data_IF_748920066206
#
_entry.id   IF_748920066206
#
_cell.length_a   1.000
_cell.length_b   1.000
_cell.length_c   1.000
_cell.angle_alpha   90.00
_cell.angle_beta   90.00
_cell.angle_gamma   90.00
#
_symmetry.space_group_name_H-M   'P 1'
#
loop_
_entity.id
_entity.type
_entity.pdbx_description
1 polymer ?
#
# COMPACT_ATOMS: atom_id res chain seq x y z
N UNK A 1 49.49 5.76 42.54
CA UNK A 1 47.85 6.71 42.87
C UNK A 1 48.03 6.70 41.63
N UNK A 2 46.60 6.34 40.83
CA UNK A 2 45.44 6.85 39.91
C UNK A 2 44.17 6.02 40.18
N UNK A 3 43.13 6.31 40.51
CA UNK A 3 41.88 6.27 40.65
C UNK A 3 41.42 5.37 39.83
N UNK A 4 41.28 4.12 39.19
CA UNK A 4 39.83 3.79 37.69
C UNK A 4 38.81 3.66 38.73
N UNK A 5 37.90 4.30 38.58
CA UNK A 5 36.79 4.22 38.67
C UNK A 5 35.94 3.55 37.68
N UNK A 6 34.86 2.33 38.04
CA UNK A 6 34.48 1.67 36.91
C UNK A 6 33.15 2.04 36.90
N UNK A 7 32.96 2.22 35.74
CA UNK A 7 31.02 2.47 35.48
C UNK A 7 30.51 0.92 34.70
N UNK A 8 29.75 0.96 35.88
CA UNK A 8 28.83 -0.65 35.45
C UNK A 8 27.56 0.44 34.77
N UNK A 9 27.10 -0.12 33.90
CA UNK A 9 26.35 0.31 33.37
C UNK A 9 24.95 -1.12 32.87
N UNK A 10 24.16 -0.78 33.54
CA UNK A 10 23.16 -1.65 33.68
C UNK A 10 22.27 -1.63 32.37
N UNK A 11 22.38 -2.40 31.50
CA UNK A 11 21.32 -2.40 30.18
C UNK A 11 20.48 -3.40 30.82
N UNK A 12 19.16 -2.65 31.33
CA UNK A 12 17.70 -3.98 31.24
C UNK A 12 17.32 -2.88 30.45
N UNK A 13 16.91 -3.85 29.29
CA UNK A 13 16.70 -3.62 28.06
C UNK A 13 15.23 -4.37 28.30
N UNK A 14 14.23 -3.41 28.52
CA UNK A 14 12.58 -3.73 28.67
C UNK A 14 12.36 -4.84 27.73
N UNK A 15 11.39 -5.94 28.43
CA UNK A 15 10.87 -6.81 27.26
C UNK A 15 9.63 -6.17 26.52
N UNK A 16 9.83 -6.39 25.47
CA UNK A 16 8.38 -5.62 24.63
C UNK A 16 7.68 -6.60 24.61
N UNK A 17 6.53 -6.64 25.78
CA UNK A 17 5.35 -7.39 25.48
C UNK A 17 4.68 -6.90 24.28
N UNK A 18 4.29 -7.73 23.34
CA UNK A 18 3.14 -7.72 22.23
C UNK A 18 2.02 -7.61 23.01
N UNK A 19 1.37 -6.32 22.91
CA UNK A 19 0.15 -5.83 23.22
C UNK A 19 -0.76 -6.18 21.76
N UNK A 20 -1.93 -7.95 21.98
CA UNK A 20 -2.90 -7.92 21.11
C UNK A 20 -3.59 -7.05 21.93
N UNK A 21 -3.78 -6.33 21.32
CA UNK A 21 -4.69 -4.78 21.98
C UNK A 21 -6.22 -4.95 21.57
N UNK A 22 -7.17 -5.60 22.71
CA UNK A 22 -8.19 -5.69 22.52
C UNK A 22 -8.91 -4.26 21.69
N UNK A 23 -9.58 -4.39 20.47
CA UNK A 23 -10.16 -2.61 20.08
C UNK A 23 -11.01 -2.04 21.10
N UNK A 24 -11.01 -0.89 21.06
CA UNK A 24 -11.87 -0.32 22.14
C UNK A 24 -13.69 -0.66 21.31
N UNK A 25 -14.49 -0.18 21.84
CA UNK A 25 -15.72 -0.50 21.76
C UNK A 25 -15.88 0.96 20.58
N UNK A 26 -15.64 2.48 21.07
CA UNK A 26 -15.44 3.27 20.11
C UNK A 26 -15.07 3.15 18.46
N UNK A 27 -13.70 1.97 18.34
CA UNK A 27 -13.37 1.82 17.32
C UNK A 27 -13.92 0.67 16.60
N UNK A 28 -14.35 0.10 17.23
CA UNK A 28 -15.19 -1.41 16.83
C UNK A 28 -16.76 -1.08 16.31
N UNK A 29 -17.47 0.11 17.08
CA UNK A 29 -18.26 1.07 16.57
C UNK A 29 -18.14 1.80 14.90
N UNK A 30 -17.07 2.26 14.98
CA UNK A 30 -16.52 3.08 13.72
C UNK A 30 -16.27 2.06 12.77
N UNK A 31 -15.78 1.05 12.73
CA UNK A 31 -14.96 -0.30 11.92
C UNK A 31 -16.51 -0.69 11.61
N UNK A 32 -17.60 -0.81 11.93
CA UNK A 32 -18.84 -1.43 11.92
C UNK A 32 -19.57 -0.75 10.87
N UNK A 33 -19.61 0.73 11.14
CA UNK A 33 -20.16 1.97 10.06
C UNK A 33 -19.14 1.85 8.83
N UNK A 34 -18.23 1.72 8.82
CA UNK A 34 -17.30 2.02 7.45
C UNK A 34 -17.86 0.65 7.08
N UNK A 35 -17.57 -0.28 7.19
CA UNK A 35 -17.97 -2.06 6.55
C UNK A 35 -19.81 -1.92 5.84
N UNK A 36 -20.67 -1.12 6.80
CA UNK A 36 -21.82 -0.86 6.05
C UNK A 36 -22.16 -0.17 5.33
N UNK A 37 -21.17 1.40 5.03
CA UNK A 37 -20.83 1.90 4.14
C UNK A 37 -19.83 1.35 2.90
N UNK A 38 -19.64 0.61 2.99
CA UNK A 38 -18.71 0.37 1.84
C UNK A 38 -19.50 -0.85 1.04
N UNK A 39 -20.14 -1.82 2.16
CA UNK A 39 -21.34 -2.40 1.76
C UNK A 39 -22.34 -1.94 0.26
N UNK A 40 -23.05 -1.09 0.69
CA UNK A 40 -23.56 -0.08 0.65
C UNK A 40 -23.09 0.35 -1.07
N UNK A 41 -22.22 1.13 -0.89
CA UNK A 41 -21.42 1.46 -1.63
C UNK A 41 -20.86 0.67 -3.20
N UNK A 42 -20.64 -0.80 -2.85
CA UNK A 42 -20.15 -1.63 -3.65
C UNK A 42 -21.79 -1.96 -4.24
N UNK A 43 -23.23 -2.25 -3.89
CA UNK A 43 -24.29 -2.23 -4.28
C UNK A 43 -24.55 -1.29 -5.35
N UNK A 44 -23.56 0.12 -5.52
CA UNK A 44 -24.28 1.19 -6.08
C UNK A 44 -25.13 2.52 -5.77
N UNK A 45 -24.66 2.44 -3.52
CA UNK A 45 -25.33 3.64 -2.98
C UNK A 45 -24.02 4.48 -3.52
N UNK A 46 -23.95 5.42 -4.18
CA UNK A 46 -23.36 6.56 -3.98
C UNK A 46 -23.27 8.11 -2.73
N UNK A 47 -24.36 7.67 -2.22
CA UNK A 47 -24.81 8.96 -1.55
C UNK A 47 -23.59 9.59 -0.36
N UNK A 48 -23.22 8.70 -0.11
CA UNK A 48 -22.05 9.09 0.78
C UNK A 48 -20.82 9.39 0.43
N UNK A 49 -20.60 9.67 -0.91
CA UNK A 49 -19.11 9.95 -1.89
C UNK A 49 -20.36 11.24 -2.28
N UNK A 50 -19.26 12.64 -1.79
CA UNK A 50 -19.63 14.15 -1.75
C UNK A 50 -19.37 14.46 -3.65
N UNK A 51 -20.06 15.54 -4.03
CA UNK A 51 -19.86 16.17 -5.42
C UNK A 51 -18.65 16.22 -5.96
N UNK A 52 -17.71 16.38 -5.61
CA UNK A 52 -16.48 16.86 -5.68
C UNK A 52 -15.49 15.64 -5.52
N UNK A 53 -15.87 14.66 -5.11
CA UNK A 53 -15.18 12.84 -5.30
C UNK A 53 -15.76 12.56 -6.84
N UNK A 54 -17.20 12.47 -7.04
CA UNK A 54 -17.39 12.73 -8.06
C UNK A 54 -17.24 12.86 -9.22
N UNK A 55 -16.65 14.46 -9.30
CA UNK A 55 -16.04 15.48 -10.50
C UNK A 55 -14.57 14.96 -10.03
N UNK A 56 -13.57 14.44 -9.21
CA UNK A 56 -12.08 14.59 -9.56
C UNK A 56 -11.94 13.23 -9.81
N UNK A 57 -12.76 12.17 -9.29
CA UNK A 57 -12.24 10.66 -9.79
C UNK A 57 -13.09 10.14 -10.03
N UNK A 58 -12.66 9.49 -11.69
CA UNK A 58 -13.66 8.20 -12.22
C UNK A 58 -13.94 7.09 -11.33
N UNK A 59 -14.76 6.96 -10.99
CA UNK A 59 -15.12 6.26 -10.00
C UNK A 59 -16.02 5.32 -10.52
N UNK A 60 -15.47 3.48 -11.01
CA UNK A 60 -16.97 3.04 -11.72
C UNK A 60 -17.84 2.18 -10.94
N UNK A 61 -18.78 1.92 -11.64
CA UNK A 61 -20.30 1.05 -11.33
C UNK A 61 -20.09 -0.32 -10.89
N UNK A 62 -19.60 -0.29 -9.56
CA UNK A 62 -19.38 -1.76 -9.24
C UNK A 62 -20.03 -3.07 -9.44
N UNK A 63 -21.27 -2.50 -9.98
CA UNK A 63 -22.78 -2.99 -10.15
C UNK A 63 -23.00 -3.59 -11.85
N UNK A 64 -22.11 -2.61 -12.66
CA UNK A 64 -21.70 -3.58 -13.75
C UNK A 64 -21.61 -4.32 -14.00
N UNK A 65 -21.83 -5.52 -14.50
CA UNK A 65 -21.23 -6.83 -14.65
C UNK A 65 -20.29 -7.15 -15.90
N UNK A 66 -20.25 -5.97 -16.57
CA UNK A 66 -19.28 -6.07 -17.73
C UNK A 66 -17.72 -6.34 -17.04
N UNK A 67 -17.43 -6.00 -16.12
CA UNK A 67 -15.95 -6.42 -14.93
C UNK A 67 -16.74 -6.99 -14.12
N UNK A 68 -15.51 -8.20 -13.54
CA UNK A 68 -15.68 -8.51 -12.58
C UNK A 68 -14.93 -7.91 -11.41
N UNK A 69 -15.30 -7.44 -10.50
CA UNK A 69 -14.19 -6.62 -9.22
C UNK A 69 -13.96 -7.93 -8.24
N UNK A 70 -13.26 -7.20 -7.39
CA UNK A 70 -12.59 -7.81 -6.06
C UNK A 70 -12.38 -6.65 -4.76
N UNK A 71 -12.81 -6.78 -3.72
CA UNK A 71 -12.69 -6.19 -2.96
C UNK A 71 -11.87 -6.87 -1.70
N UNK A 72 -10.70 -5.93 -0.82
CA UNK A 72 -10.41 -6.31 0.32
C UNK A 72 -10.60 -5.13 1.30
N UNK A 73 -10.46 -5.81 2.70
CA UNK A 73 -10.33 -4.24 3.71
C UNK A 73 -9.11 -4.74 4.20
N UNK A 74 -8.53 -3.27 4.33
CA UNK A 74 -6.75 -3.44 4.81
C UNK A 74 -6.61 -1.86 5.70
N UNK A 75 -5.89 -1.88 6.91
CA UNK A 75 -5.62 -0.24 7.66
C UNK A 75 -4.79 0.01 6.98
N UNK A 76 -4.54 1.21 5.79
CA UNK A 76 -3.54 1.66 5.29
C UNK A 76 -3.02 2.97 5.49
N UNK A 77 -3.46 3.57 6.70
CA UNK A 77 -3.11 5.13 7.37
C UNK A 77 -3.00 4.55 8.92
N UNK A 78 -3.03 3.63 9.40
CA UNK A 78 -2.31 3.03 10.55
C UNK A 78 -3.50 3.52 11.90
N UNK A 79 -4.96 4.13 11.20
CA UNK A 79 -5.55 4.65 12.55
C UNK A 79 -6.47 3.60 13.09
N UNK A 80 -6.35 1.93 12.91
CA UNK A 80 -7.43 1.26 13.02
C UNK A 80 -8.36 0.93 12.55
N UNK A 81 -8.65 1.56 11.38
CA UNK A 81 -9.98 1.28 10.70
C UNK A 81 -9.66 0.91 9.31
N UNK A 82 -10.33 0.16 9.05
CA UNK A 82 -9.46 -0.48 7.89
C UNK A 82 -10.10 -0.08 6.26
N UNK A 83 -9.77 0.62 5.53
CA UNK A 83 -9.67 1.18 3.86
C UNK A 83 -10.35 0.17 3.03
N UNK A 84 -11.64 0.22 2.37
CA UNK A 84 -11.64 -0.15 1.15
C UNK A 84 -10.66 -0.62 0.10
N UNK A 85 -10.35 -1.20 -0.13
CA UNK A 85 -9.54 -1.75 -1.59
C UNK A 85 -10.48 -2.61 -2.09
N UNK A 86 -9.99 -2.24 -3.82
CA UNK A 86 -10.94 -2.99 -4.89
C UNK A 86 -10.15 -2.97 -5.94
N UNK A 87 -9.88 -3.93 -6.74
CA UNK A 87 -9.31 -4.64 -8.10
C UNK A 87 -9.82 -5.28 -8.94
N UNK A 88 -9.41 -5.32 -10.03
CA UNK A 88 -10.23 -6.71 -11.41
C UNK A 88 -9.58 -7.90 -10.94
N UNK A 89 -11.11 -8.67 -10.92
CA UNK A 89 -10.38 -10.32 -10.05
C UNK A 89 -9.65 -11.24 -11.13
N UNK A 90 -9.43 -10.90 -12.45
CA UNK A 90 -8.71 -11.77 -13.52
C UNK A 90 -7.49 -10.90 -13.63
N UNK A 91 -7.22 -9.51 -13.40
CA UNK A 91 -6.85 -8.73 -13.87
C UNK A 91 -6.19 -7.74 -12.57
N UNK A 92 -5.60 -8.69 -11.17
CA UNK A 92 -5.04 -8.16 -10.39
C UNK A 92 -3.97 -6.86 -10.16
N UNK A 93 -4.05 -5.33 -9.58
CA UNK A 93 -3.36 -4.36 -10.32
C UNK A 93 -4.39 -3.70 -11.63
N UNK A 94 -4.58 -4.08 -12.43
CA UNK A 94 -5.36 -3.61 -13.41
C UNK A 94 -6.52 -2.57 -13.56
N UNK A 95 -7.11 -2.69 -11.75
CA UNK A 95 -7.28 -1.48 -11.66
C UNK A 95 -7.27 -1.16 -9.89
N UNK A 96 -7.33 -0.11 -9.65
CA UNK A 96 -6.68 0.20 -8.00
C UNK A 96 -7.79 1.61 -7.83
N UNK A 97 -8.68 1.02 -6.48
CA UNK A 97 -9.67 1.57 -5.94
C UNK A 97 -9.51 1.67 -4.58
N UNK A 98 -9.40 3.01 -3.54
CA UNK A 98 -9.14 2.92 -2.45
C UNK A 98 -10.04 3.86 -2.00
N UNK A 99 -10.42 3.48 -0.74
CA UNK A 99 -11.83 4.59 -0.27
C UNK A 99 -11.66 4.49 1.21
N UNK A 100 -11.77 5.49 2.19
CA UNK A 100 -12.05 5.69 3.18
C UNK A 100 -13.06 6.08 3.53
N UNK A 101 -13.76 5.49 4.89
CA UNK A 101 -14.58 6.09 5.58
C UNK A 101 -14.04 7.12 7.00
N UNK A 102 -14.67 8.57 6.62
CA UNK A 102 -14.76 8.84 7.86
C UNK A 102 -15.55 10.02 7.74
N UNK A 103 -16.40 10.72 8.97
CA UNK A 103 -17.08 11.64 9.23
C UNK A 103 -18.63 11.49 8.39
N UNK A 104 -18.95 10.46 8.80
CA UNK A 104 -19.99 9.95 7.85
C UNK A 104 -20.43 9.67 6.30
N UNK A 105 -18.89 9.94 6.13
CA UNK A 105 -18.87 10.05 4.30
C UNK A 105 -17.57 9.36 3.53
N UNK A 106 -17.70 8.58 2.43
CA UNK A 106 -16.38 8.20 1.93
C UNK A 106 -15.61 9.12 0.94
N UNK A 107 -14.76 8.94 1.62
CA UNK A 107 -13.37 9.46 0.29
C UNK A 107 -12.72 8.24 -0.06
N UNK A 108 -12.94 9.23 -1.64
CA UNK A 108 -12.00 7.91 -2.70
C UNK A 108 -10.03 8.97 -2.70
N UNK A 109 -9.17 8.17 -2.52
CA UNK A 109 -8.38 8.27 -2.31
C UNK A 109 -7.33 8.22 -3.54
N UNK A 110 -7.98 6.70 -4.22
CA UNK A 110 -7.35 6.77 -5.29
C UNK A 110 -8.42 5.54 -6.37
N UNK A 111 -8.78 6.08 -7.35
CA UNK A 111 -9.54 5.26 -8.59
C UNK A 111 -8.73 5.41 -9.89
N UNK A 112 -8.25 4.30 -10.45
CA UNK A 112 -6.98 4.51 -11.48
C UNK A 112 -7.11 3.01 -11.91
N UNK A 113 -7.16 2.78 -13.13
CA UNK A 113 -6.97 1.95 -14.42
C UNK A 113 -5.48 1.97 -14.58
N UNK A 114 -5.54 0.94 -14.37
CA UNK A 114 -3.82 0.37 -15.36
C UNK A 114 -3.77 1.13 -16.59
N UNK A 115 -2.54 2.28 -16.45
CA UNK A 115 -1.38 1.91 -17.39
C UNK A 115 -0.65 1.03 -17.42
N UNK A 116 -0.96 0.52 -18.52
CA UNK A 116 -0.48 -0.88 -18.67
C UNK A 116 1.48 -1.18 -18.00
N UNK A 117 2.18 -0.67 -17.69
CA UNK A 117 3.53 -0.03 -17.03
C UNK A 117 3.38 0.66 -15.55
N UNK A 118 2.45 0.77 -15.06
CA UNK A 118 2.22 1.16 -13.57
C UNK A 118 0.87 0.44 -12.97
N UNK A 119 1.13 0.02 -11.51
CA UNK A 119 0.55 -0.60 -11.39
C UNK A 119 0.81 -0.74 -9.22
N UNK A 120 -0.40 -0.12 -8.87
CA UNK A 120 -0.27 0.01 -7.23
C UNK A 120 -1.05 -1.43 -6.53
N UNK A 121 -0.55 -2.14 -5.28
CA UNK A 121 -1.18 -3.37 -4.72
C UNK A 121 -0.73 -3.41 -3.41
N UNK A 122 -1.38 -3.96 -2.62
CA UNK A 122 -1.43 -3.62 -0.91
C UNK A 122 -0.47 -5.17 -0.40
N UNK A 123 -0.05 -4.37 0.25
CA UNK A 123 1.16 -5.70 1.12
C UNK A 123 0.70 -5.63 2.47
N UNK A 124 0.31 -7.18 3.30
CA UNK A 124 -0.57 -7.31 4.27
C UNK A 124 -0.14 -6.52 5.40
N UNK A 125 0.83 -5.57 5.88
CA UNK A 125 1.46 -4.49 7.14
C UNK A 125 0.63 -3.24 6.53
N UNK A 126 -0.22 -3.02 5.54
CA UNK A 126 -1.08 -1.81 5.12
C UNK A 126 -0.52 -0.65 4.60
N UNK A 127 1.19 -1.52 4.10
CA UNK A 127 1.45 -0.50 3.03
C UNK A 127 1.74 -0.68 1.45
N UNK A 128 1.40 0.02 0.82
CA UNK A 128 1.55 0.03 -0.80
C UNK A 128 2.87 0.02 -1.39
N UNK A 129 2.50 -0.69 -2.83
CA UNK A 129 3.82 -1.10 -3.85
C UNK A 129 2.89 -0.39 -5.13
N UNK A 130 3.74 0.96 -5.41
CA UNK A 130 3.85 1.56 -6.84
C UNK A 130 4.87 0.52 -7.82
N UNK A 131 4.38 -0.34 -8.46
CA UNK A 131 5.41 -0.79 -9.42
C UNK A 131 4.96 0.11 -10.91
N UNK A 132 6.45 0.63 -11.28
CA UNK A 132 6.90 1.20 -12.57
C UNK A 132 7.53 0.13 -13.41
N UNK A 133 7.13 -0.20 -14.92
CA UNK A 133 8.08 -1.44 -15.73
C UNK A 133 8.26 -0.12 -16.61
N UNK A 134 9.75 0.07 -17.30
CA UNK A 134 9.36 1.17 -17.97
C UNK A 134 10.65 1.05 -19.11
N UNK A 135 10.85 0.80 -20.22
CA UNK A 135 12.24 0.66 -21.35
C UNK A 135 13.35 -0.19 -20.21
N UNK A 136 13.43 -1.02 -20.28
CA UNK A 136 14.25 -1.93 -19.40
C UNK A 136 14.52 -1.68 -18.17
N UNK A 137 13.68 -0.68 -17.18
CA UNK A 137 13.67 -0.49 -15.34
C UNK A 137 12.56 -1.23 -15.20
N UNK A 138 13.41 -1.33 -13.82
CA UNK A 138 11.53 -1.65 -13.23
C UNK A 138 11.97 -1.17 -11.72
N UNK A 139 10.73 -0.55 -11.41
CA UNK A 139 11.05 0.41 -10.06
C UNK A 139 9.72 0.09 -9.09
N UNK A 140 10.04 0.15 -7.99
CA UNK A 140 9.10 -0.70 -6.40
C UNK A 140 9.35 0.58 -5.68
N UNK A 141 8.46 1.76 -5.26
CA UNK A 141 8.09 2.51 -4.60
C UNK A 141 7.09 1.82 -3.39
N UNK A 142 7.47 1.62 -2.30
CA UNK A 142 7.17 1.10 -0.73
C UNK A 142 6.27 2.75 -0.26
N UNK A 143 4.88 2.76 0.16
CA UNK A 143 4.30 3.72 0.79
C UNK A 143 3.29 3.72 1.46
N UNK A 144 2.51 4.09 2.19
CA UNK A 144 1.34 4.54 3.30
C UNK A 144 0.86 5.83 2.89
N UNK A 145 -0.60 5.20 2.56
CA UNK A 145 -1.53 6.60 3.05
C UNK A 145 -1.78 7.18 4.64
N UNK A 146 -1.55 8.35 4.18
CA UNK A 146 -1.93 9.31 5.75
C UNK A 146 -3.56 9.81 5.61
N UNK A 147 -3.42 10.53 6.52
CA UNK A 147 -5.08 10.67 6.90
C UNK A 147 -6.02 11.33 6.08
N UNK A 148 -5.25 12.14 4.94
CA UNK A 148 -5.72 13.03 4.12
C UNK A 148 -5.94 12.33 2.98
N UNK A 149 -5.20 11.04 2.76
CA UNK A 149 -5.45 10.62 1.47
C UNK A 149 -3.75 10.43 0.64
N UNK A 150 -3.26 11.61 0.84
CA UNK A 150 -1.72 11.88 0.65
C UNK A 150 -0.33 10.63 0.88
N UNK A 151 0.31 10.47 0.23
CA UNK A 151 0.90 9.45 0.17
C UNK A 151 2.27 9.58 1.19
N UNK A 152 2.85 8.83 1.61
CA UNK A 152 4.43 9.34 2.37
C UNK A 152 5.20 7.50 2.16
N UNK A 153 6.63 8.32 0.95
CA UNK A 153 7.20 6.85 0.57
C UNK A 153 7.81 6.71 1.62
N UNK A 154 7.94 5.26 2.04
CA UNK A 154 9.40 4.49 2.81
C UNK A 154 10.06 3.87 2.20
N UNK A 155 10.41 4.08 1.14
CA UNK A 155 11.26 2.92 0.63
C UNK A 155 11.69 2.92 -0.86
N UNK A 156 12.34 2.83 -1.60
CA UNK A 156 12.46 2.86 -2.90
C UNK A 156 13.30 1.35 -3.62
N UNK A 157 13.20 0.45 -5.00
CA UNK A 157 13.71 -0.06 -5.37
C UNK A 157 14.06 0.31 -6.73
N UNK A 158 14.69 -0.06 -7.09
CA UNK A 158 15.40 0.56 -8.79
C UNK A 158 16.30 -0.69 -9.53
N UNK A 159 16.11 -1.44 -10.22
CA UNK A 159 16.73 -2.36 -11.45
C UNK A 159 16.68 -1.56 -12.63
N UNK A 160 17.69 -1.50 -13.30
CA UNK A 160 18.06 -0.90 -14.55
C UNK A 160 18.85 -1.68 -15.36
N UNK A 161 18.30 -2.62 -16.39
CA UNK A 161 18.83 -3.94 -16.99
C UNK A 161 19.22 -3.61 -18.59
N UNK A 162 18.97 -2.12 -18.62
CA UNK A 162 19.44 -1.83 -20.25
C UNK A 162 19.52 -0.16 -20.48
N UNK A 163 20.18 0.16 -21.13
CA UNK A 163 20.70 1.57 -21.34
C UNK A 163 19.33 2.20 -21.51
N UNK A 164 19.57 3.69 -21.58
CA UNK A 164 17.50 4.42 -21.70
C UNK A 164 17.83 4.58 -23.27
N UNK A 165 19.16 5.10 -23.93
CA UNK A 165 19.65 5.43 -24.71
C UNK A 165 21.02 5.26 -25.03
N UNK A 166 21.64 5.62 -26.33
CA UNK A 166 23.03 5.04 -27.53
C UNK A 166 23.91 6.08 -26.41
N UNK A 167 23.24 7.01 -25.58
CA UNK A 167 24.45 7.88 -25.52
C UNK A 167 24.69 7.87 -23.67
N UNK A 168 23.90 6.38 -23.51
CA UNK A 168 23.86 6.59 -21.93
C UNK A 168 25.60 5.69 -21.45
N UNK A 169 25.77 6.27 -20.53
CA UNK A 169 27.66 5.59 -20.19
C UNK A 169 27.41 4.65 -19.00
N UNK A 170 26.24 4.33 -18.18
CA UNK A 170 26.41 3.51 -17.31
C UNK A 170 26.78 1.98 -17.86
N UNK A 171 27.24 1.62 -16.73
CA UNK A 171 27.18 0.28 -16.72
C UNK A 171 25.74 -0.81 -15.95
N UNK A 172 25.35 -1.76 -16.62
CA UNK A 172 24.11 -2.43 -16.76
C UNK A 172 24.35 -3.77 -16.58
N UNK A 173 23.79 -4.61 -15.87
CA UNK A 173 22.60 -3.97 -15.13
C UNK A 173 23.33 -3.16 -13.79
N UNK A 174 22.42 -2.32 -13.21
CA UNK A 174 23.02 -1.47 -11.55
C UNK A 174 21.36 -1.73 -11.08
N UNK A 175 21.32 -1.70 -9.74
CA UNK A 175 20.40 -1.61 -8.81
C UNK A 175 20.39 -1.13 -7.88
N UNK A 176 19.26 -0.67 -7.21
CA UNK A 176 19.34 0.77 -6.51
C UNK A 176 18.63 0.31 -5.47
N UNK A 177 18.63 0.89 -4.19
CA UNK A 177 17.74 1.13 -2.85
C UNK A 177 17.77 2.43 -2.26
N UNK A 178 17.19 3.51 -2.47
CA UNK A 178 16.92 4.58 -2.23
C UNK A 178 17.72 5.52 -2.61
N UNK A 179 17.99 5.16 -4.30
CA UNK A 179 18.99 6.01 -5.02
C UNK A 179 20.21 5.89 -4.56
N UNK A 180 20.49 5.03 -4.29
CA UNK A 180 22.10 4.29 -3.67
C UNK A 180 22.28 3.20 -4.67
N UNK A 181 23.10 2.55 -5.43
CA UNK A 181 23.94 1.54 -5.94
C UNK A 181 23.56 0.56 -4.89
N UNK A 182 23.67 -0.63 -5.44
CA UNK A 182 23.69 -1.99 -4.43
C UNK A 182 24.52 -2.93 -5.03
N UNK A 183 24.61 -4.38 -4.67
CA UNK A 183 24.81 -5.43 -5.60
C UNK A 183 23.88 -6.38 -5.76
N UNK A 184 23.58 -7.07 -6.90
CA UNK A 184 22.17 -7.72 -6.89
C UNK A 184 21.85 -8.58 -5.56
N UNK A 185 22.60 -8.95 -5.52
CA UNK A 185 22.56 -10.08 -4.21
C UNK A 185 21.43 -8.91 -2.72
N UNK A 186 22.10 -8.24 -2.14
CA UNK A 186 21.42 -7.55 -1.25
C UNK A 186 20.20 -6.83 -2.47
N UNK A 187 19.91 -6.45 -3.16
CA UNK A 187 18.66 -6.11 -3.97
C UNK A 187 17.09 -7.04 -4.16
N UNK A 188 18.12 -8.29 -4.34
CA UNK A 188 16.74 -9.15 -4.22
C UNK A 188 16.50 -9.50 -3.22
N UNK A 189 17.29 -9.75 -1.79
CA UNK A 189 17.31 -9.47 -0.70
C UNK A 189 16.06 -8.64 -0.06
N UNK A 190 16.19 -7.38 -0.39
CA UNK A 190 15.45 -6.23 0.29
C UNK A 190 14.21 -6.77 -0.72
N UNK A 191 14.12 -6.92 -1.89
CA UNK A 191 12.87 -7.31 -2.81
C UNK A 191 11.87 -7.92 -2.20
N UNK A 192 12.77 -8.98 -1.98
CA UNK A 192 12.02 -10.52 -1.05
C UNK A 192 11.26 -9.58 0.12
N UNK A 193 12.02 -9.33 0.69
CA UNK A 193 11.54 -9.01 2.29
C UNK A 193 10.53 -7.72 2.49
N UNK A 194 10.64 -6.77 1.37
CA UNK A 194 9.78 -5.38 1.40
C UNK A 194 8.94 -5.97 0.65
N UNK A 195 8.69 -7.25 -0.22
CA UNK A 195 7.50 -6.77 -1.27
C UNK A 195 6.77 -8.33 -1.27
N UNK A 196 8.00 -8.81 -1.75
CA UNK A 196 7.28 -10.57 -2.10
C UNK A 196 6.61 -11.21 -1.21
N UNK A 197 7.62 -11.23 0.29
CA UNK A 197 7.01 -12.20 1.27
C UNK A 197 5.84 -11.31 2.17
N UNK A 198 5.64 -9.69 1.51
CA UNK A 198 4.42 -9.58 2.33
C UNK A 198 3.64 -9.05 1.43
N UNK A 199 3.35 -9.10 0.18
CA UNK A 199 1.94 -9.56 -0.61
C UNK A 199 0.87 -9.95 -0.03
N UNK A 200 0.02 -9.39 -0.09
CA UNK A 200 -1.46 -9.61 0.40
C UNK A 200 -1.88 -10.80 0.23
N UNK A 201 -2.58 -12.20 0.37
CA UNK A 201 -2.82 -12.61 0.00
C UNK A 201 -3.99 -13.17 -0.45
N UNK A 202 -3.62 -13.61 -1.92
CA UNK A 202 -5.35 -13.83 -2.48
C UNK A 202 -6.55 -14.23 -1.60
N UNK A 203 -6.45 -14.67 -0.53
CA UNK A 203 -7.52 -15.48 0.38
C UNK A 203 -7.75 -14.06 1.54
N UNK A 204 -7.42 -13.21 1.24
CA UNK A 204 -7.78 -11.47 1.70
C UNK A 204 -9.10 -10.76 0.78
N UNK A 205 -9.22 -11.34 -0.38
CA UNK A 205 -9.89 -10.49 -1.26
C UNK A 205 -11.26 -11.58 -1.50
N UNK A 206 -12.35 -10.74 -1.56
CA UNK A 206 -13.74 -10.93 -1.57
C UNK A 206 -14.25 -11.08 -3.04
N UNK A 207 -14.77 -11.77 -4.34
CA UNK A 207 -15.09 -11.23 -4.90
C UNK A 207 -16.82 -10.94 -5.45
N UNK A 208 -16.77 -9.46 -5.62
CA UNK A 208 -18.03 -8.43 -5.71
C UNK A 208 -18.80 -9.22 -6.52
#
# INVERSE_FOLDING_TARGET
MRKIIAVVLAVTGMLSLTACGDMTDDNKSAENRAEDAYSSFLSGDRTLLNSAQTETWWIPDFHDESMIYEYAYLDLNGDGIEELLIQLEEMPGGYNGVFHFADDQLFCWNSDAVEMNCRDYPLHDGTMVRQYNYSGSCSYTIFRYLENGETEDATSLLVREEAMSEDDSETYPYYEIDGKEVDQVVFEEQLQALVTDRMLERSAWKTL
#
